data_IF_454389956027
#
_entry.id   IF_454389956027
#
_cell.length_a   1.000
_cell.length_b   1.000
_cell.length_c   1.000
_cell.angle_alpha   90.00
_cell.angle_beta   90.00
_cell.angle_gamma   90.00
#
_symmetry.space_group_name_H-M   'P 1'
#
loop_
_entity.id
_entity.type
_entity.pdbx_description
1 polymer ?
#
# COMPACT_ATOMS: atom_id res chain seq x y z
N UNK A 1 -22.37 3.13 -4.98
CA UNK A 1 -22.07 1.68 -4.56
C UNK A 1 -22.96 0.78 -5.09
N UNK A 2 -22.77 0.23 -5.81
CA UNK A 2 -23.42 -1.17 -6.60
C UNK A 2 -23.35 -2.47 -5.45
N UNK A 3 -24.66 -3.38 -5.58
CA UNK A 3 -24.90 -4.60 -5.10
C UNK A 3 -25.52 -5.37 -5.92
N UNK A 4 -25.18 -6.38 -5.51
CA UNK A 4 -25.78 -7.62 -6.00
C UNK A 4 -26.28 -8.84 -5.02
N UNK A 5 -27.95 -9.08 -5.06
CA UNK A 5 -28.39 -9.42 -3.80
C UNK A 5 -28.84 -11.12 -4.49
N UNK A 6 -28.36 -12.22 -4.06
CA UNK A 6 -28.15 -13.86 -4.19
C UNK A 6 -28.69 -14.87 -2.71
N UNK A 7 -29.86 -15.05 -3.21
CA UNK A 7 -30.34 -16.02 -2.17
C UNK A 7 -29.93 -15.67 -0.51
N UNK A 8 -30.12 -14.51 -0.23
CA UNK A 8 -30.15 -13.90 0.99
C UNK A 8 -28.85 -13.04 1.41
N UNK A 9 -27.88 -13.23 0.58
CA UNK A 9 -26.49 -13.08 0.29
C UNK A 9 -26.79 -11.49 -0.03
N UNK A 10 -25.64 -10.33 0.31
CA UNK A 10 -25.49 -9.18 -0.29
C UNK A 10 -23.88 -9.26 -0.58
N UNK A 11 -23.82 -8.74 -1.81
CA UNK A 11 -22.80 -9.36 -2.56
C UNK A 11 -21.92 -7.67 -3.07
N UNK A 12 -20.61 -6.96 -2.76
CA UNK A 12 -20.49 -5.81 -3.17
C UNK A 12 -19.99 -5.57 -5.00
N UNK A 13 -20.62 -4.95 -5.29
CA UNK A 13 -19.95 -5.18 -6.92
C UNK A 13 -19.34 -3.92 -7.39
N UNK A 14 -19.23 -2.98 -7.01
CA UNK A 14 -18.86 -1.64 -7.41
C UNK A 14 -18.99 -0.36 -6.61
N UNK A 15 -17.95 0.19 -6.38
CA UNK A 15 -18.26 1.81 -5.67
C UNK A 15 -17.52 3.06 -6.55
N UNK A 16 -18.10 3.54 -7.10
CA UNK A 16 -18.17 5.23 -7.07
C UNK A 16 -18.21 6.07 -6.72
N UNK A 17 -17.71 7.02 -6.49
CA UNK A 17 -18.05 8.51 -5.80
C UNK A 17 -17.27 9.64 -6.71
N UNK A 18 -18.13 10.82 -6.70
CA UNK A 18 -17.79 12.49 -7.06
C UNK A 18 -16.00 12.58 -6.08
N UNK A 19 -16.42 12.04 -5.16
CA UNK A 19 -15.41 12.35 -4.02
C UNK A 19 -14.36 11.29 -3.71
N UNK A 20 -14.10 10.68 -5.13
CA UNK A 20 -13.28 9.73 -4.82
C UNK A 20 -11.89 9.94 -4.75
N UNK A 21 -11.07 9.21 -3.37
CA UNK A 21 -9.90 9.13 -3.19
C UNK A 21 -9.17 8.33 -4.09
N UNK A 22 -9.59 7.14 -4.48
CA UNK A 22 -8.82 6.66 -5.36
C UNK A 22 -8.55 7.40 -6.91
N UNK A 23 -7.49 7.04 -7.29
CA UNK A 23 -6.65 7.53 -8.48
C UNK A 23 -5.76 6.94 -9.49
N UNK A 24 -6.86 6.19 -10.63
CA UNK A 24 -6.27 4.87 -11.67
C UNK A 24 -4.91 5.38 -12.34
N UNK A 25 -4.50 6.47 -12.38
CA UNK A 25 -3.46 7.17 -12.55
C UNK A 25 -2.20 6.94 -12.09
N UNK A 26 -2.27 6.50 -10.33
CA UNK A 26 -1.57 6.64 -9.44
C UNK A 26 -1.22 5.32 -9.01
N UNK A 27 -2.37 4.28 -9.29
CA UNK A 27 -2.25 2.92 -8.59
C UNK A 27 -2.18 1.35 -10.25
N UNK A 28 -2.15 2.51 -11.56
CA UNK A 28 -2.00 1.61 -12.82
C UNK A 28 -0.76 0.55 -12.53
N UNK A 29 -0.53 -0.40 -13.37
CA UNK A 29 0.48 -0.73 -13.64
C UNK A 29 1.42 -0.63 -15.16
N UNK A 30 0.72 0.41 -15.79
CA UNK A 30 1.28 1.24 -17.08
C UNK A 30 2.10 2.03 -16.39
N UNK A 31 1.94 2.83 -17.18
CA UNK A 31 2.68 4.33 -17.08
C UNK A 31 2.02 4.84 -15.97
N UNK A 32 2.00 5.60 -15.07
CA UNK A 32 1.53 6.16 -13.71
C UNK A 32 2.06 7.34 -13.43
N UNK A 33 1.30 7.80 -12.78
CA UNK A 33 1.64 9.43 -12.59
C UNK A 33 2.85 9.68 -11.28
N UNK A 34 2.68 8.26 -10.54
CA UNK A 34 3.81 7.97 -9.36
C UNK A 34 5.00 7.83 -9.74
N UNK A 35 6.01 8.08 -9.08
CA UNK A 35 7.60 7.31 -9.18
C UNK A 35 7.81 6.25 -8.20
N UNK A 36 7.95 5.32 -9.04
CA UNK A 36 8.15 4.42 -7.79
C UNK A 36 9.57 4.44 -7.52
N UNK A 37 10.78 5.05 -8.09
CA UNK A 37 11.36 5.21 -7.56
C UNK A 37 11.83 5.88 -5.70
N UNK A 38 10.57 6.07 -5.16
CA UNK A 38 10.53 6.73 -4.14
C UNK A 38 10.19 5.75 -3.14
N UNK A 39 9.93 4.48 -3.72
CA UNK A 39 9.35 3.60 -2.80
C UNK A 39 10.56 3.10 -2.04
N UNK A 40 12.10 2.79 -2.63
CA UNK A 40 13.15 2.28 -2.36
C UNK A 40 13.01 2.54 -1.18
N UNK A 41 13.45 4.61 -0.85
CA UNK A 41 13.82 5.56 -0.12
C UNK A 41 12.79 5.64 1.58
N UNK A 42 11.80 4.88 0.80
CA UNK A 42 10.47 5.01 1.66
C UNK A 42 10.77 3.75 2.69
N UNK A 43 10.92 3.14 1.60
CA UNK A 43 11.09 1.27 2.14
C UNK A 43 11.96 1.33 3.54
N UNK A 44 13.42 1.29 3.62
CA UNK A 44 14.65 1.84 3.57
C UNK A 44 14.19 2.82 5.41
N UNK A 45 13.84 3.93 5.01
CA UNK A 45 13.31 4.86 6.18
C UNK A 45 12.58 4.11 7.07
N UNK A 46 11.17 3.45 6.50
CA UNK A 46 10.21 3.19 7.08
C UNK A 46 10.73 2.11 7.91
N UNK A 47 11.47 0.71 8.00
CA UNK A 47 12.09 -0.36 8.21
C UNK A 47 13.15 0.20 8.90
N UNK A 48 13.76 0.81 9.01
CA UNK A 48 14.77 1.36 9.39
C UNK A 48 15.25 1.19 11.04
N UNK A 49 13.96 1.29 11.74
CA UNK A 49 14.05 0.76 13.28
C UNK A 49 14.28 -0.04 13.94
N UNK A 50 13.43 -1.14 12.70
CA UNK A 50 13.29 -2.65 13.06
C UNK A 50 14.81 -3.04 12.48
N UNK A 51 14.80 -3.06 11.17
CA UNK A 51 16.49 -3.03 10.67
C UNK A 51 17.53 -3.12 11.76
N UNK A 52 17.51 -2.20 12.07
CA UNK A 52 18.23 -1.64 13.39
C UNK A 52 18.33 -2.39 14.81
N UNK A 53 17.21 -2.49 15.22
CA UNK A 53 16.60 -3.56 16.19
C UNK A 53 17.09 -5.14 16.27
N UNK A 54 16.81 -5.26 15.12
CA UNK A 54 17.47 -7.13 14.59
C UNK A 54 18.91 -7.07 14.56
N UNK A 55 19.41 -6.09 14.21
CA UNK A 55 20.68 -6.49 13.80
C UNK A 55 21.25 -5.82 15.62
N UNK A 56 20.68 -5.09 16.60
CA UNK A 56 21.43 -5.17 17.79
C UNK A 56 20.89 -6.61 18.30
N UNK A 57 19.70 -7.10 18.35
CA UNK A 57 19.92 -8.21 19.01
C UNK A 57 20.48 -9.67 18.29
N UNK A 58 21.33 -9.38 17.04
CA UNK A 58 22.42 -10.45 16.83
C UNK A 58 23.35 -9.49 16.99
N UNK A 59 23.84 -8.64 17.80
CA UNK A 59 24.91 -8.76 18.09
C UNK A 59 26.40 -7.60 17.09
N UNK A 60 25.38 -7.43 16.11
CA UNK A 60 25.86 -6.87 14.96
C UNK A 60 26.12 -5.80 14.71
N UNK A 61 25.48 -4.88 15.87
CA UNK A 61 25.52 -3.37 16.57
C UNK A 61 27.06 -3.20 17.02
N UNK A 62 27.73 -2.84 17.07
CA UNK A 62 29.04 -2.03 17.46
C UNK A 62 28.42 -1.53 18.45
N UNK A 63 29.32 -1.31 19.78
CA UNK A 63 28.67 0.31 20.67
C UNK A 63 30.15 1.05 20.20
#
# INVERSE_FOLDING_TARGET
VKLKLYKGNIITAGVTSPDTLYSEEIVTFQESDYNQNDATGFINLWGLPDTVLALRDQGKLNK
#
